data_IF_766949217331
#
_entry.id   IF_766949217331
#
_cell.length_a   1.000
_cell.length_b   1.000
_cell.length_c   1.000
_cell.angle_alpha   90.00
_cell.angle_beta   90.00
_cell.angle_gamma   90.00
#
_symmetry.space_group_name_H-M   'P 1'
#
loop_
_entity.id
_entity.type
_entity.pdbx_description
1 polymer ?
#
# COMPACT_ATOMS: atom_id res chain seq x y z
N UNK A 1 27.08 -11.77 61.34
CA UNK A 1 28.25 -13.03 61.67
C UNK A 1 28.88 -13.25 60.81
N UNK A 2 30.14 -12.22 60.16
CA UNK A 2 31.48 -13.04 60.09
C UNK A 2 31.66 -13.41 58.89
N UNK A 3 32.69 -12.66 58.42
CA UNK A 3 33.52 -12.98 56.93
C UNK A 3 34.38 -14.14 57.76
N UNK A 4 35.80 -14.78 56.97
CA UNK A 4 36.39 -13.91 55.78
C UNK A 4 37.11 -15.12 54.97
N UNK A 5 37.81 -14.01 53.81
CA UNK A 5 38.87 -14.48 53.38
C UNK A 5 40.08 -15.55 52.91
N UNK A 6 40.31 -15.60 51.78
CA UNK A 6 41.71 -15.78 51.37
C UNK A 6 42.52 -15.64 50.01
N UNK A 7 43.21 -14.67 49.85
CA UNK A 7 43.97 -14.29 49.26
C UNK A 7 44.90 -15.46 48.27
N UNK A 8 45.12 -15.41 47.31
CA UNK A 8 46.77 -16.21 46.38
C UNK A 8 46.76 -15.31 45.62
N UNK A 9 48.05 -14.66 45.67
CA UNK A 9 48.54 -14.39 45.24
C UNK A 9 50.13 -15.39 44.36
N UNK A 10 49.71 -15.71 43.08
CA UNK A 10 51.06 -16.75 42.22
C UNK A 10 51.98 -15.94 41.30
N UNK A 11 52.91 -14.92 41.96
CA UNK A 11 54.31 -14.74 40.77
C UNK A 11 54.25 -15.83 39.77
N UNK A 12 54.40 -15.50 38.63
CA UNK A 12 54.78 -16.22 37.49
C UNK A 12 55.48 -15.93 36.75
N UNK A 13 56.99 -16.17 36.61
CA UNK A 13 57.95 -15.45 36.00
C UNK A 13 57.62 -15.19 34.00
N UNK A 14 58.46 -13.88 34.03
CA UNK A 14 58.35 -13.39 32.49
C UNK A 14 59.39 -14.25 31.68
N UNK A 15 59.07 -14.56 30.44
CA UNK A 15 60.09 -15.31 29.32
C UNK A 15 59.87 -14.50 28.15
N UNK A 16 60.16 -13.89 28.00
CA UNK A 16 60.17 -12.61 26.85
C UNK A 16 61.06 -13.62 25.51
N UNK A 17 60.23 -13.87 24.54
CA UNK A 17 61.32 -14.55 23.60
C UNK A 17 60.38 -13.43 21.91
N UNK A 18 61.68 -12.60 21.93
CA UNK A 18 61.30 -11.90 20.87
C UNK A 18 61.63 -12.06 19.10
N UNK A 19 60.39 -13.04 18.73
CA UNK A 19 60.45 -13.75 17.32
C UNK A 19 60.36 -12.49 16.55
N UNK A 20 61.43 -12.08 15.60
CA UNK A 20 60.93 -11.34 14.79
C UNK A 20 60.49 -12.10 13.52
N UNK A 21 59.72 -11.69 13.49
CA UNK A 21 58.50 -12.40 11.99
C UNK A 21 58.77 -11.08 11.18
N UNK A 22 58.98 -11.08 9.79
CA UNK A 22 59.03 -10.53 8.58
C UNK A 22 57.42 -11.05 8.72
N UNK A 23 56.60 -10.65 8.38
CA UNK A 23 55.18 -10.62 7.71
C UNK A 23 55.19 -9.98 6.23
N UNK A 24 55.05 -10.94 5.39
CA UNK A 24 54.71 -10.37 3.95
C UNK A 24 53.15 -9.93 4.15
N UNK A 25 53.79 -8.43 3.65
CA UNK A 25 52.15 -7.50 3.80
C UNK A 25 51.52 -8.07 2.15
N UNK A 26 50.35 -8.69 2.56
CA UNK A 26 49.61 -9.23 1.91
C UNK A 26 48.87 -7.97 1.35
N UNK A 27 48.97 -7.43 -0.13
CA UNK A 27 48.08 -6.15 -0.52
C UNK A 27 46.54 -6.87 -0.69
N UNK A 28 46.28 -6.85 -0.12
CA UNK A 28 44.64 -7.51 -0.57
C UNK A 28 44.21 -6.19 -1.78
N UNK A 29 44.10 -6.72 -3.14
CA UNK A 29 43.58 -5.58 -4.01
C UNK A 29 41.71 -5.06 -3.77
N UNK A 30 41.30 -4.09 -3.25
CA UNK A 30 40.08 -4.06 -3.56
C UNK A 30 39.11 -4.45 -4.75
N UNK A 31 37.83 -4.88 -3.93
CA UNK A 31 37.48 -5.28 -5.48
C UNK A 31 36.81 -4.07 -5.77
N UNK A 32 36.81 -4.20 -7.35
CA UNK A 32 36.53 -2.99 -8.15
C UNK A 32 35.21 -3.01 -7.69
N UNK A 33 34.75 -1.63 -7.83
CA UNK A 33 33.10 -0.88 -7.67
C UNK A 33 32.76 -1.58 -9.26
N UNK A 34 31.74 -2.24 -9.21
CA UNK A 34 30.66 -2.24 -9.91
C UNK A 34 30.38 -1.27 -11.10
N UNK A 35 30.51 -1.22 -12.15
CA UNK A 35 30.38 -0.19 -13.18
C UNK A 35 28.70 0.52 -13.70
N UNK A 36 28.89 1.12 -13.10
CA UNK A 36 27.13 1.89 -13.29
C UNK A 36 26.54 1.55 -14.57
N UNK A 37 25.63 0.35 -13.83
CA UNK A 37 24.37 -0.48 -14.71
C UNK A 37 23.70 0.92 -15.50
N UNK A 38 23.89 0.86 -17.08
CA UNK A 38 22.78 1.96 -17.86
C UNK A 38 21.45 1.46 -17.54
N UNK A 39 20.69 2.51 -17.32
CA UNK A 39 19.33 2.23 -16.90
C UNK A 39 18.66 1.71 -17.45
N UNK A 40 17.96 0.34 -17.18
CA UNK A 40 17.06 -0.50 -18.09
C UNK A 40 15.97 0.15 -19.00
N UNK A 41 15.96 0.01 -20.59
CA UNK A 41 14.64 0.65 -21.32
C UNK A 41 13.37 0.74 -20.14
N UNK A 42 12.93 1.86 -20.23
CA UNK A 42 11.76 2.33 -19.43
C UNK A 42 10.65 1.26 -20.26
N UNK A 43 9.99 -0.13 -19.49
CA UNK A 43 8.55 -0.19 -19.72
C UNK A 43 7.95 0.45 -20.49
N UNK A 44 7.10 0.17 -21.97
CA UNK A 44 5.86 1.52 -22.49
C UNK A 44 5.10 1.82 -20.98
N UNK A 45 5.05 3.08 -21.18
CA UNK A 45 4.08 3.38 -19.70
C UNK A 45 2.94 3.29 -20.20
N UNK A 46 2.60 2.32 -19.54
CA UNK A 46 0.57 2.12 -19.45
C UNK A 46 0.32 3.75 -19.06
N UNK A 47 -0.76 4.59 -19.98
CA UNK A 47 -1.65 5.70 -19.14
C UNK A 47 -1.61 5.55 -18.08
N UNK A 48 -1.72 6.55 -17.34
CA UNK A 48 -2.02 6.86 -15.74
C UNK A 48 -3.52 6.84 -15.83
N UNK A 49 -4.59 6.53 -15.08
CA UNK A 49 -5.46 6.41 -15.15
C UNK A 49 -6.25 8.09 -14.87
N UNK A 50 -7.53 7.77 -15.34
CA UNK A 50 -7.99 9.10 -15.28
C UNK A 50 -8.23 9.65 -13.56
N UNK A 51 -7.80 10.71 -13.36
CA UNK A 51 -7.73 11.64 -12.26
C UNK A 51 -6.69 11.22 -11.09
N UNK A 52 -5.38 10.26 -11.86
CA UNK A 52 -4.08 9.54 -10.87
C UNK A 52 -2.94 10.82 -11.89
N UNK A 53 -2.37 11.31 -10.93
CA UNK A 53 -1.26 11.86 -11.00
C UNK A 53 -0.01 11.41 -10.74
N UNK A 54 -0.09 10.61 -9.48
CA UNK A 54 1.09 9.47 -9.36
C UNK A 54 0.41 8.36 -9.40
N UNK A 55 0.85 7.41 -9.90
CA UNK A 55 0.26 5.97 -9.84
C UNK A 55 0.83 5.27 -8.77
N UNK A 56 2.44 5.26 -8.86
CA UNK A 56 2.92 5.19 -7.50
C UNK A 56 2.56 5.47 -6.35
N UNK A 57 2.68 6.67 -6.12
CA UNK A 57 2.04 7.44 -4.72
C UNK A 57 0.28 6.24 -4.27
N UNK A 58 -0.51 6.49 -5.60
CA UNK A 58 -1.72 5.73 -5.01
C UNK A 58 -1.36 4.36 -4.77
N UNK A 59 -0.75 3.27 -5.82
CA UNK A 59 -0.70 2.02 -5.22
C UNK A 59 -0.12 1.98 -4.01
N UNK A 60 1.06 3.19 -3.39
CA UNK A 60 1.59 2.55 -2.10
C UNK A 60 0.29 2.81 -1.31
N UNK A 61 -0.50 4.28 -1.59
CA UNK A 61 -0.96 4.23 -0.71
C UNK A 61 -2.11 3.23 -0.06
N UNK A 62 -2.54 3.20 -1.73
CA UNK A 62 -3.87 1.76 -1.67
C UNK A 62 -3.28 0.33 -0.58
N UNK A 63 -1.71 0.07 -0.80
CA UNK A 63 -1.01 -1.28 -0.06
C UNK A 63 -1.15 -0.86 1.17
N UNK A 64 -0.63 0.12 1.60
CA UNK A 64 -0.92 0.52 3.45
C UNK A 64 -1.90 0.50 4.08
N UNK A 65 -3.31 1.04 3.25
CA UNK A 65 -4.15 1.60 4.21
C UNK A 65 -5.70 0.64 3.54
N UNK A 66 -5.69 0.13 2.54
CA UNK A 66 -6.78 -1.00 1.82
C UNK A 66 -6.23 -2.15 1.45
N UNK A 67 -5.19 -2.84 0.84
CA UNK A 67 -4.79 -3.95 0.99
C UNK A 67 -4.62 -4.84 1.61
N UNK A 68 -4.58 -4.71 2.87
CA UNK A 68 -4.98 -5.36 3.70
C UNK A 68 -6.17 -6.51 3.95
N UNK A 69 -7.26 -5.70 4.02
CA UNK A 69 -8.64 -6.40 3.72
C UNK A 69 -9.02 -6.48 2.37
N UNK A 70 -8.85 -5.87 1.71
CA UNK A 70 -9.22 -5.82 0.40
C UNK A 70 -8.41 -6.85 -0.85
N UNK A 71 -7.13 -7.48 -0.31
CA UNK A 71 -6.43 -7.97 -0.80
C UNK A 71 -5.59 -7.55 -2.11
N UNK A 72 -4.23 -8.11 -2.53
CA UNK A 72 -3.82 -7.85 -3.48
C UNK A 72 -4.36 -7.49 -4.85
N UNK A 73 -5.58 -8.47 -5.27
CA UNK A 73 -5.74 -8.85 -6.37
C UNK A 73 -7.77 -8.37 -6.50
N UNK A 74 -8.07 -7.59 -5.25
CA UNK A 74 -8.92 -7.10 -4.34
C UNK A 74 -10.28 -7.97 -5.05
N UNK A 75 -9.71 -8.92 -4.08
CA UNK A 75 -11.00 -10.42 -3.94
C UNK A 75 -11.47 -10.28 -2.69
N UNK A 76 -11.11 -9.25 -1.71
CA UNK A 76 -11.79 -8.93 -0.51
C UNK A 76 -11.55 -9.94 0.58
N UNK A 77 -12.30 -9.80 1.63
CA UNK A 77 -12.28 -11.25 2.61
C UNK A 77 -13.58 -11.29 3.58
N UNK A 78 -13.73 -12.51 3.27
CA UNK A 78 -15.06 -13.00 3.67
C UNK A 78 -15.63 -12.53 5.35
N UNK A 79 -16.37 -11.55 5.50
CA UNK A 79 -17.16 -11.46 6.39
C UNK A 79 -16.48 -9.59 7.31
N UNK A 80 -15.35 -9.59 6.33
CA UNK A 80 -14.87 -7.84 6.69
C UNK A 80 -14.84 -7.12 5.48
N UNK A 81 -14.26 -7.04 4.11
CA UNK A 81 -14.66 -6.48 2.81
C UNK A 81 -14.63 -7.25 1.93
N UNK A 82 -15.98 -6.46 1.17
CA UNK A 82 -16.27 -7.45 0.10
C UNK A 82 -15.29 -7.44 -1.15
N UNK A 83 -15.59 -7.99 -2.29
CA UNK A 83 -14.75 -7.97 -3.88
C UNK A 83 -14.68 -7.09 -4.32
N UNK A 84 -13.93 -6.08 -4.58
CA UNK A 84 -13.62 -5.00 -5.88
C UNK A 84 -13.48 -5.35 -7.10
N UNK A 85 -13.22 -6.43 -7.31
CA UNK A 85 -12.68 -6.79 -8.42
C UNK A 85 -13.82 -7.18 -9.51
N UNK A 86 -14.51 -6.74 -10.60
CA UNK A 86 -15.25 -6.91 -11.57
C UNK A 86 -16.55 -6.35 -10.70
N UNK A 87 -16.33 -5.28 -9.53
CA UNK A 87 -17.89 -5.39 -9.04
C UNK A 87 -17.88 -4.01 -8.86
N UNK A 88 -16.68 -3.23 -8.16
CA UNK A 88 -16.82 -1.58 -7.41
C UNK A 88 -17.25 -0.82 -9.05
N UNK A 89 -17.00 -0.85 -9.90
CA UNK A 89 -17.22 0.23 -10.85
C UNK A 89 -18.82 0.23 -11.02
N UNK A 90 -19.21 -0.61 -11.08
CA UNK A 90 -20.68 -1.28 -11.10
C UNK A 90 -21.61 -0.02 -10.59
N UNK A 91 -20.87 0.31 -9.06
CA UNK A 91 -21.76 1.49 -8.29
C UNK A 91 -22.35 3.27 -9.30
N UNK A 92 -21.11 2.93 -9.83
CA UNK A 92 -21.11 4.13 -10.60
C UNK A 92 -22.42 4.26 -11.93
N UNK A 93 -22.50 3.31 -12.03
CA UNK A 93 -24.15 2.84 -13.06
C UNK A 93 -25.46 3.44 -12.95
N UNK A 94 -25.34 3.39 -11.24
CA UNK A 94 -26.87 4.29 -10.50
C UNK A 94 -26.94 4.78 -9.57
N UNK A 95 -27.85 6.14 -9.41
CA UNK A 95 -27.57 7.15 -8.54
C UNK A 95 -27.41 6.82 -6.97
N UNK A 96 -26.84 7.53 -6.68
CA UNK A 96 -26.12 7.59 -5.13
C UNK A 96 -25.06 6.28 -5.12
N UNK A 97 -24.73 5.59 -5.96
CA UNK A 97 -23.30 4.61 -6.34
C UNK A 97 -21.86 5.59 -5.60
N UNK A 98 -21.76 6.42 -6.58
CA UNK A 98 -21.04 7.54 -6.15
C UNK A 98 -20.32 8.35 -4.84
N UNK A 99 -21.60 8.03 -4.17
CA UNK A 99 -21.49 9.08 -2.74
C UNK A 99 -21.68 7.60 -2.01
N UNK A 100 -22.30 6.39 -2.12
CA UNK A 100 -22.11 5.07 -1.54
C UNK A 100 -20.02 4.56 -0.96
N UNK A 101 -19.44 4.66 -2.55
CA UNK A 101 -18.14 4.52 -2.54
C UNK A 101 -17.36 5.48 -1.51
N UNK A 102 -17.56 6.47 -1.97
CA UNK A 102 -16.96 7.63 -0.80
C UNK A 102 -17.33 7.28 0.84
N UNK A 103 -18.57 6.91 1.35
CA UNK A 103 -19.24 6.97 2.37
C UNK A 103 -19.11 5.58 3.33
N UNK A 104 -18.56 4.40 2.39
CA UNK A 104 -18.26 3.18 3.05
C UNK A 104 -16.93 3.69 4.06
N UNK A 105 -17.42 2.75 5.50
CA UNK A 105 -16.65 2.65 6.71
C UNK A 105 -14.85 3.22 6.53
N UNK A 106 -14.12 2.10 5.29
CA UNK A 106 -12.95 2.20 5.01
C UNK A 106 -12.35 3.12 4.60
N UNK A 107 -12.97 3.68 3.66
CA UNK A 107 -13.22 4.90 2.61
C UNK A 107 -13.51 6.14 3.70
N UNK A 108 -14.30 6.50 4.04
CA UNK A 108 -14.56 7.30 5.01
C UNK A 108 -13.70 7.26 5.82
N UNK A 109 -12.94 6.21 7.10
CA UNK A 109 -12.09 6.81 7.76
C UNK A 109 -10.77 6.81 7.99
N UNK A 110 -10.70 6.58 6.58
CA UNK A 110 -9.18 6.81 6.05
C UNK A 110 -8.14 7.68 6.02
N UNK A 111 -7.08 7.34 6.69
CA UNK A 111 -6.51 8.66 7.31
C UNK A 111 -5.80 9.52 6.54
N UNK A 112 -5.85 9.27 5.35
CA UNK A 112 -4.94 9.72 3.88
C UNK A 112 -6.02 11.01 3.97
N UNK A 113 -5.21 11.72 3.10
CA UNK A 113 -5.48 13.33 2.80
C UNK A 113 -6.68 13.05 1.55
N UNK A 114 -7.67 14.50 1.60
CA UNK A 114 -8.98 14.19 0.82
C UNK A 114 -8.34 14.09 -0.66
N UNK A 115 -7.26 14.51 -1.17
CA UNK A 115 -6.35 14.52 -2.63
C UNK A 115 -6.19 13.30 -2.73
N UNK A 116 -4.97 12.65 -2.12
CA UNK A 116 -4.50 11.23 -1.79
C UNK A 116 -5.62 10.17 -2.20
N UNK A 117 -6.57 10.53 -1.24
CA UNK A 117 -7.85 9.20 -1.07
C UNK A 117 -8.83 9.54 -2.49
N UNK A 118 -8.84 10.80 -3.06
CA UNK A 118 -9.38 10.74 -5.09
C UNK A 118 -8.56 9.78 -5.98
N UNK A 119 -7.25 10.03 -5.34
CA UNK A 119 -5.92 9.64 -6.20
C UNK A 119 -6.26 7.63 -6.14
N UNK A 120 -6.52 7.10 -5.20
CA UNK A 120 -6.44 6.12 -4.39
C UNK A 120 -7.69 5.67 -5.01
N UNK A 121 -8.91 5.80 -4.81
CA UNK A 121 -10.36 5.79 -5.51
C UNK A 121 -10.15 5.72 -7.03
N UNK A 122 -9.61 6.79 -7.76
CA UNK A 122 -9.71 6.54 -9.15
C UNK A 122 -8.86 5.25 -9.27
N UNK A 123 -7.34 5.23 -9.06
CA UNK A 123 -6.33 4.14 -9.04
C UNK A 123 -7.10 2.73 -8.95
N UNK A 124 -7.88 2.49 -8.06
CA UNK A 124 -8.58 1.24 -7.39
C UNK A 124 -9.10 1.17 -8.45
N UNK A 125 -10.60 1.82 -9.04
CA UNK A 125 -11.64 1.41 -10.33
C UNK A 125 -10.97 1.17 -11.27
N UNK A 126 -9.83 1.46 -11.69
CA UNK A 126 -9.01 1.51 -12.79
C UNK A 126 -8.61 0.26 -12.81
N UNK A 127 -8.04 -0.37 -11.81
CA UNK A 127 -7.26 -1.68 -11.24
C UNK A 127 -7.88 -2.32 -11.32
N UNK A 128 -9.21 -2.51 -10.54
CA UNK A 128 -9.92 -4.14 -10.32
C UNK A 128 -11.14 -4.20 -10.82
N UNK A 129 -11.53 -2.64 -11.70
CA UNK A 129 -12.79 -3.05 -12.74
C UNK A 129 -13.10 -2.05 -13.66
N UNK A 130 -11.54 -2.01 -14.77
CA UNK A 130 -11.96 -0.67 -15.28
C UNK A 130 -12.93 -0.89 -16.57
N UNK A 131 -13.05 -2.56 -16.86
CA UNK A 131 -14.10 -2.81 -17.84
C UNK A 131 -15.83 -2.17 -17.54
N UNK A 132 -15.97 -1.98 -16.34
CA UNK A 132 -17.46 -1.49 -15.58
C UNK A 132 -17.36 -0.16 -15.56
N UNK A 133 -16.22 0.66 -16.13
CA UNK A 133 -16.26 1.90 -15.76
C UNK A 133 -17.40 2.79 -17.13
N UNK A 134 -18.13 3.55 -16.91
CA UNK A 134 -18.85 4.48 -17.93
C UNK A 134 -18.07 5.45 -18.68
N UNK A 135 -18.02 4.92 -19.80
CA UNK A 135 -18.00 5.99 -20.63
C UNK A 135 -17.74 7.67 -20.40
N UNK A 136 -18.54 7.46 -19.43
CA UNK A 136 -18.28 9.42 -19.24
C UNK A 136 -18.10 9.63 -17.51
N UNK A 137 -17.18 8.32 -17.20
CA UNK A 137 -16.51 8.51 -15.45
C UNK A 137 -15.70 9.87 -15.84
N UNK A 138 -16.10 10.72 -14.82
CA UNK A 138 -15.59 11.92 -14.12
C UNK A 138 -14.65 11.22 -12.53
N UNK A 139 -13.46 11.80 -12.84
CA UNK A 139 -12.81 11.00 -11.60
C UNK A 139 -13.34 12.08 -10.37
N UNK A 140 -13.11 10.89 -9.54
CA UNK A 140 -13.01 11.44 -8.06
C UNK A 140 -12.14 13.04 -7.89
N UNK A 141 -12.61 13.57 -7.09
CA UNK A 141 -11.94 15.00 -6.55
C UNK A 141 -11.78 15.00 -5.02
N UNK A 142 -10.64 15.54 -4.62
CA UNK A 142 -10.21 15.66 -3.27
C UNK A 142 -11.79 16.65 -2.71
N UNK A 143 -12.16 17.66 -3.27
CA UNK A 143 -13.24 18.90 -2.90
C UNK A 143 -14.33 17.20 -3.05
N UNK A 144 -14.21 16.34 -3.19
CA UNK A 144 -16.04 15.40 -3.49
C UNK A 144 -15.75 14.29 -2.09
N UNK A 145 -14.30 13.87 -2.07
CA UNK A 145 -13.65 13.58 -0.86
C UNK A 145 -14.11 14.25 0.78
N UNK A 146 -13.49 15.34 0.24
CA UNK A 146 -14.29 16.35 1.94
C UNK A 146 -15.37 16.05 1.92
N UNK A 147 -16.20 16.60 1.22
CA UNK A 147 -17.64 16.56 1.39
C UNK A 147 -18.34 15.68 2.26
N UNK A 148 -18.19 14.40 0.96
CA UNK A 148 -19.21 13.24 1.81
C UNK A 148 -18.34 12.54 2.73
N UNK A 149 -16.78 11.88 3.12
CA UNK A 149 -16.70 11.39 3.78
C UNK A 149 -16.81 12.17 4.81
N UNK A 150 -17.31 13.22 5.49
CA UNK A 150 -17.72 13.36 6.63
C UNK A 150 -19.20 12.64 7.57
N UNK A 151 -20.05 12.22 6.50
CA UNK A 151 -20.85 11.76 6.72
C UNK A 151 -20.51 10.08 6.41
N UNK A 152 -19.94 9.59 7.33
CA UNK A 152 -19.65 7.91 7.04
C UNK A 152 -20.80 6.85 7.16
N UNK A 153 -21.06 6.08 6.57
CA UNK A 153 -22.05 4.88 6.63
C UNK A 153 -21.90 3.90 7.65
N UNK A 154 -22.40 3.88 8.02
CA UNK A 154 -22.00 2.59 9.40
C UNK A 154 -22.74 1.11 9.31
N UNK A 155 -24.03 0.69 9.89
CA UNK A 155 -24.62 -0.47 9.84
C UNK A 155 -25.42 -0.85 8.96
N UNK A 156 -26.10 0.89 7.83
CA UNK A 156 -26.82 0.31 6.71
C UNK A 156 -25.33 0.08 5.21
N UNK A 157 -24.35 0.50 5.82
CA UNK A 157 -23.59 0.13 4.60
C UNK A 157 -24.43 -1.36 3.73
N UNK A 158 -23.90 -2.28 4.29
CA UNK A 158 -24.12 -3.43 3.89
C UNK A 158 -25.59 -3.89 2.84
N UNK A 159 -26.42 -3.26 3.45
CA UNK A 159 -27.78 -3.53 3.01
C UNK A 159 -27.97 -1.93 1.70
N UNK A 160 -27.06 -1.28 1.58
CA UNK A 160 -26.78 -0.06 1.07
C UNK A 160 -26.17 -0.65 -0.30
N UNK A 161 -25.13 -1.55 -0.21
CA UNK A 161 -24.22 -2.31 -1.38
C UNK A 161 -25.65 -3.04 -1.76
N UNK A 162 -25.92 -4.06 -1.47
CA UNK A 162 -26.83 -4.79 -1.99
C UNK A 162 -27.95 -4.01 -2.94
N UNK A 163 -28.57 -3.19 -2.23
CA UNK A 163 -29.63 -2.75 -3.06
C UNK A 163 -29.18 -1.88 -4.01
N UNK A 164 -27.86 -1.51 -4.40
CA UNK A 164 -27.32 -0.83 -5.38
C UNK A 164 -26.36 -1.53 -6.60
N UNK A 165 -26.05 -2.74 -6.04
CA UNK A 165 -25.92 -3.70 -6.90
C UNK A 165 -26.73 -4.15 -7.74
N UNK A 166 -27.88 -4.41 -6.81
CA UNK A 166 -28.99 -5.15 -7.52
C UNK A 166 -29.70 -4.34 -8.68
N UNK A 167 -29.64 -2.97 -8.23
CA UNK A 167 -30.18 -1.90 -9.69
C UNK A 167 -29.29 -1.52 -10.31
N UNK A 168 -28.21 -1.58 -10.02
CA UNK A 168 -27.27 -1.79 -11.45
C UNK A 168 -27.06 -2.67 -12.51
N UNK A 169 -27.18 -4.05 -11.58
CA UNK A 169 -27.26 -5.46 -12.59
C UNK A 169 -28.98 -5.31 -13.16
N UNK A 170 -30.11 -4.69 -12.75
CA UNK A 170 -30.97 -4.52 -13.52
C UNK A 170 -31.36 -3.59 -14.45
N UNK A 171 -30.13 -2.35 -14.05
CA UNK A 171 -30.19 -1.39 -15.38
C UNK A 171 -28.97 -1.59 -16.36
N UNK A 172 -28.03 -2.06 -16.36
CA UNK A 172 -27.02 -2.86 -17.23
C UNK A 172 -25.75 -1.45 -16.98
N UNK A 173 -25.07 -1.70 -18.41
CA UNK A 173 -24.00 -0.90 -18.33
C UNK A 173 -24.95 0.56 -18.78
N UNK A 174 -24.31 1.97 -18.68
CA UNK A 174 -25.01 3.13 -19.05
C UNK A 174 -24.09 3.48 -20.54
#
# INVERSE_FOLDING_TARGET
MTAPTRCGAVLGAALSVAALGLTPAIRAAAPAAPAPTAPAPAAPAVPAPAGVTNVQLAWQNWTLNCQGCHRLDGSGSDGTAPSLAGTVAKFLWVPGGREYLIRVPGVATSPLSDADLAEVMNWMLWRYDREHLPSNFRPFTAAEMSSLRSRPLRLEAAGMRSDLLAKAEASGPP
#
